data_IF_415292017374
#
_entry.id   IF_415292017374
#
_cell.length_a   1.000
_cell.length_b   1.000
_cell.length_c   1.000
_cell.angle_alpha   90.00
_cell.angle_beta   90.00
_cell.angle_gamma   90.00
#
_symmetry.space_group_name_H-M   'P 1'
#
loop_
_entity.id
_entity.type
_entity.pdbx_description
1 polymer ?
#
# COMPACT_ATOMS: atom_id res chain seq x y z
N UNK A 1 14.47 -13.86 7.23
CA UNK A 1 14.90 -12.27 8.12
C UNK A 1 13.99 -11.81 7.34
N UNK A 2 13.23 -10.52 8.74
CA UNK A 2 12.47 -10.05 9.02
C UNK A 2 12.67 -8.66 7.91
N UNK A 3 11.31 -7.69 7.37
CA UNK A 3 11.43 -6.71 6.68
C UNK A 3 11.74 -5.63 7.84
N UNK A 4 11.52 -5.96 9.11
CA UNK A 4 11.89 -4.80 10.07
C UNK A 4 13.51 -4.42 10.24
N UNK A 5 13.72 -5.72 10.38
CA UNK A 5 15.76 -5.37 10.24
C UNK A 5 16.47 -4.61 9.36
N UNK A 6 15.66 -4.76 7.39
CA UNK A 6 16.24 -4.63 6.63
C UNK A 6 15.83 -2.72 6.85
N UNK A 7 14.49 -2.40 7.76
CA UNK A 7 14.53 -0.96 7.62
C UNK A 7 15.24 -0.12 8.55
N UNK A 8 15.44 -1.22 10.02
CA UNK A 8 16.78 -0.52 10.56
C UNK A 8 17.70 0.15 9.66
N UNK A 9 18.66 -0.85 9.19
CA UNK A 9 19.80 -0.42 8.49
C UNK A 9 19.71 0.51 7.24
N UNK A 10 18.22 0.92 7.04
CA UNK A 10 18.27 1.78 6.01
C UNK A 10 18.11 3.19 6.73
N UNK A 11 18.06 3.33 7.85
CA UNK A 11 17.69 4.60 9.25
C UNK A 11 19.14 4.48 9.53
N UNK A 12 20.16 3.56 9.82
CA UNK A 12 20.82 4.09 10.04
C UNK A 12 22.44 4.59 9.32
N UNK A 13 22.21 5.38 7.99
CA UNK A 13 23.00 5.65 7.09
C UNK A 13 22.94 6.79 7.04
N UNK A 14 22.90 8.13 7.79
CA UNK A 14 22.97 9.55 7.90
C UNK A 14 24.14 10.11 8.06
N UNK A 15 25.21 10.25 7.05
CA UNK A 15 26.42 11.09 7.70
C UNK A 15 26.35 12.31 8.10
N UNK A 16 27.00 12.48 9.25
CA UNK A 16 27.34 14.12 9.92
C UNK A 16 28.06 14.48 9.07
N UNK A 17 27.39 15.76 9.01
CA UNK A 17 28.14 17.22 8.19
C UNK A 17 27.29 18.63 8.54
N UNK A 18 28.03 19.24 8.94
CA UNK A 18 27.72 20.94 9.43
C UNK A 18 26.17 21.06 9.47
N UNK A 19 26.12 22.03 11.36
CA UNK A 19 24.87 22.51 11.61
C UNK A 19 25.38 23.52 11.50
N UNK A 20 24.79 24.76 11.39
CA UNK A 20 24.50 26.09 11.26
C UNK A 20 23.29 26.63 12.84
N UNK A 21 24.00 27.40 13.59
CA UNK A 21 23.13 28.13 14.64
C UNK A 21 22.37 28.82 14.76
N UNK A 22 21.42 28.87 14.58
CA UNK A 22 20.51 30.31 15.15
C UNK A 22 19.87 30.21 16.45
N UNK A 23 20.26 31.46 17.44
CA UNK A 23 19.56 31.40 18.77
C UNK A 23 18.29 32.04 18.63
N UNK A 24 17.55 31.66 19.61
CA UNK A 24 16.45 32.23 19.93
C UNK A 24 16.23 31.80 21.43
N UNK A 25 16.20 32.65 22.71
CA UNK A 25 15.82 32.78 23.73
C UNK A 25 14.60 32.03 24.68
N UNK A 26 14.58 31.48 25.42
CA UNK A 26 13.25 31.51 26.58
C UNK A 26 13.70 30.67 28.02
N UNK A 27 13.77 30.91 28.81
CA UNK A 27 14.07 30.26 30.03
C UNK A 27 12.40 28.98 30.41
N UNK A 28 12.75 28.29 31.15
CA UNK A 28 12.48 27.55 32.54
C UNK A 28 11.75 26.55 32.32
N UNK A 29 12.11 25.37 33.37
CA UNK A 29 12.22 24.92 34.61
C UNK A 29 12.19 24.06 34.90
N UNK A 30 12.84 22.96 35.83
CA UNK A 30 13.43 21.64 36.29
C UNK A 30 12.29 20.61 36.44
N UNK A 31 12.54 19.70 36.76
CA UNK A 31 12.00 18.69 37.34
C UNK A 31 13.04 16.96 37.26
N UNK A 32 14.03 16.95 37.81
CA UNK A 32 14.74 15.89 38.37
C UNK A 32 13.27 15.11 39.00
N UNK A 33 13.66 14.14 38.80
CA UNK A 33 14.49 13.00 39.81
C UNK A 33 14.92 11.46 39.79
N UNK A 34 15.71 10.67 39.43
CA UNK A 34 16.52 9.55 39.46
C UNK A 34 16.30 9.64 41.35
N UNK A 35 16.05 7.98 41.43
CA UNK A 35 16.79 7.30 42.39
C UNK A 35 15.98 5.48 42.22
N UNK A 36 17.10 4.69 41.87
CA UNK A 36 17.68 3.92 42.64
C UNK A 36 17.06 2.87 43.71
N UNK A 37 17.01 1.66 42.71
CA UNK A 37 17.96 0.24 43.49
C UNK A 37 17.08 -0.26 44.79
N UNK A 38 16.04 -1.26 44.80
CA UNK A 38 16.53 -2.81 46.17
C UNK A 38 15.92 -3.48 45.84
N UNK A 39 16.59 -4.51 45.46
CA UNK A 39 15.78 -5.91 45.52
C UNK A 39 15.28 -6.51 47.15
N UNK A 40 14.33 -7.46 47.28
CA UNK A 40 14.39 -8.33 48.63
C UNK A 40 12.74 -9.19 48.07
N UNK A 41 12.99 -10.38 47.96
CA UNK A 41 11.82 -11.54 47.46
C UNK A 41 10.96 -11.71 48.49
N UNK A 42 9.99 -12.52 48.65
CA UNK A 42 9.01 -13.31 47.96
C UNK A 42 7.53 -13.44 48.31
N UNK A 43 6.49 -13.05 48.39
CA UNK A 43 5.13 -13.12 49.12
C UNK A 43 4.15 -14.48 47.80
N UNK A 44 3.65 -15.64 48.76
CA UNK A 44 3.05 -16.55 48.07
C UNK A 44 1.88 -15.80 47.28
N UNK A 45 1.55 -16.48 46.12
CA UNK A 45 0.05 -16.77 46.00
C UNK A 45 -0.24 -17.85 45.01
N UNK A 46 -1.67 -18.61 45.31
CA UNK A 46 -1.85 -20.06 44.99
C UNK A 46 -2.78 -19.48 43.92
N UNK A 47 -2.85 -19.63 42.59
CA UNK A 47 -4.22 -20.02 41.74
C UNK A 47 -3.18 -20.48 40.35
N UNK A 48 -3.05 -21.68 40.32
CA UNK A 48 -3.01 -22.52 39.16
C UNK A 48 -4.19 -22.48 38.74
N UNK A 49 -3.70 -21.18 37.82
CA UNK A 49 -5.08 -21.79 36.59
C UNK A 49 -4.39 -22.62 35.46
N UNK A 50 -4.82 -23.79 35.25
CA UNK A 50 -4.46 -24.87 34.26
C UNK A 50 -5.39 -24.18 33.16
N UNK A 51 -4.65 -23.98 31.56
CA UNK A 51 -4.95 -23.00 30.76
C UNK A 51 -5.18 -24.85 29.98
N UNK A 52 -6.61 -24.80 29.69
CA UNK A 52 -7.23 -25.79 28.88
C UNK A 52 -6.78 -25.20 27.54
N UNK A 53 -5.92 -26.72 27.44
CA UNK A 53 -5.11 -26.16 25.64
C UNK A 53 -7.00 -26.91 24.88
N UNK A 54 -7.77 -25.81 24.36
CA UNK A 54 -8.63 -25.99 23.81
C UNK A 54 -7.73 -25.96 22.03
N UNK A 55 -7.97 -27.18 21.76
CA UNK A 55 -7.26 -27.02 20.37
C UNK A 55 -8.35 -25.82 19.40
N UNK A 56 -7.31 -25.41 18.67
CA UNK A 56 -8.07 -24.36 17.35
C UNK A 56 -8.13 -25.17 16.49
N UNK A 57 -9.37 -25.52 16.22
CA UNK A 57 -10.09 -26.25 15.05
C UNK A 57 -9.81 -24.53 14.34
N UNK A 58 -8.85 -24.43 13.71
CA UNK A 58 -9.03 -23.41 12.80
C UNK A 58 -10.00 -23.58 11.51
N UNK A 59 -10.95 -23.63 11.84
CA UNK A 59 -11.95 -22.90 11.25
C UNK A 59 -11.08 -21.68 10.11
N UNK A 60 -10.37 -21.93 9.13
CA UNK A 60 -10.31 -20.88 8.31
C UNK A 60 -11.46 -20.88 7.06
N UNK A 61 -12.15 -19.94 7.68
CA UNK A 61 -13.68 -19.39 7.40
C UNK A 61 -12.55 -18.28 5.68
N UNK A 62 -12.75 -18.88 5.06
CA UNK A 62 -12.43 -18.42 3.06
C UNK A 62 -13.38 -17.44 3.08
N UNK A 63 -12.92 -16.26 3.93
CA UNK A 63 -13.59 -14.86 3.22
C UNK A 63 -13.18 -15.01 2.16
N UNK A 64 -14.21 -15.22 0.98
CA UNK A 64 -14.25 -15.11 -0.30
C UNK A 64 -14.20 -13.44 -0.61
N UNK A 65 -12.72 -12.79 -0.94
CA UNK A 65 -12.65 -11.55 -1.20
C UNK A 65 -13.13 -11.03 -2.51
N UNK A 66 -14.46 -10.74 -2.34
CA UNK A 66 -14.91 -10.25 -3.40
C UNK A 66 -14.59 -9.09 -4.82
N UNK A 67 -14.01 -9.65 -5.76
CA UNK A 67 -13.35 -9.14 -7.27
C UNK A 67 -14.43 -7.89 -7.51
N UNK A 68 -13.82 -6.38 -7.09
CA UNK A 68 -14.44 -5.48 -6.89
C UNK A 68 -13.77 -5.06 -9.02
N UNK A 69 -14.44 -4.54 -9.74
CA UNK A 69 -14.10 -3.51 -10.67
C UNK A 69 -13.93 -2.30 -10.70
N UNK A 70 -13.30 -1.41 -10.66
CA UNK A 70 -13.10 0.18 -10.45
C UNK A 70 -13.72 1.24 -11.64
N UNK A 71 -14.06 1.89 -11.69
CA UNK A 71 -14.42 2.76 -13.11
C UNK A 71 -13.89 4.05 -12.72
N UNK A 72 -13.10 4.74 -13.57
CA UNK A 72 -12.44 6.10 -13.64
C UNK A 72 -12.63 6.69 -14.39
N UNK A 73 -12.97 8.04 -14.71
CA UNK A 73 -13.13 9.08 -15.80
C UNK A 73 -12.14 10.40 -15.48
N UNK A 74 -10.82 10.18 -15.46
CA UNK A 74 -9.95 11.05 -15.36
C UNK A 74 -10.41 12.38 -16.09
N UNK A 75 -9.78 13.47 -15.59
CA UNK A 75 -9.75 14.75 -15.99
C UNK A 75 -8.10 15.71 -16.27
N UNK A 76 -7.47 15.05 -15.49
CA UNK A 76 -6.18 15.61 -15.22
C UNK A 76 -5.17 14.53 -15.01
N UNK A 77 -3.48 14.34 -15.48
CA UNK A 77 -2.86 13.26 -15.17
C UNK A 77 -2.60 13.21 -13.87
N UNK A 78 -2.92 13.39 -12.88
CA UNK A 78 -2.68 13.89 -11.27
C UNK A 78 -3.49 12.78 -11.00
N UNK A 79 -4.94 12.44 -11.46
CA UNK A 79 -5.75 11.17 -10.97
C UNK A 79 -5.57 9.91 -11.41
N UNK A 80 -4.19 9.92 -12.48
CA UNK A 80 -3.69 8.40 -13.08
C UNK A 80 -3.34 7.63 -11.13
N UNK A 81 -2.86 8.49 -10.46
CA UNK A 81 -2.14 8.08 -9.03
C UNK A 81 -2.66 7.16 -8.38
N UNK A 82 -4.63 7.77 -8.28
CA UNK A 82 -5.21 6.92 -7.63
C UNK A 82 -5.75 5.57 -8.66
N UNK A 83 -5.69 5.71 -9.33
CA UNK A 83 -5.40 4.45 -10.81
C UNK A 83 -4.56 3.07 -10.23
N UNK A 84 -3.26 3.86 -10.41
CA UNK A 84 -2.36 3.00 -9.81
C UNK A 84 -2.38 2.73 -8.46
N UNK A 85 -2.60 3.19 -7.54
CA UNK A 85 -3.28 2.85 -6.34
C UNK A 85 -4.03 1.52 -6.05
N UNK A 86 -5.19 1.45 -7.31
CA UNK A 86 -5.88 0.54 -6.92
C UNK A 86 -5.47 -0.67 -7.85
N UNK A 87 -5.24 -0.61 -8.97
CA UNK A 87 -4.02 -1.65 -9.82
C UNK A 87 -2.74 -2.76 -8.61
N UNK A 88 -2.33 -1.71 -8.01
CA UNK A 88 -1.11 -1.80 -6.88
C UNK A 88 -1.67 -2.78 -5.78
N UNK A 89 -3.20 -2.62 -5.44
CA UNK A 89 -4.29 -3.23 -4.16
C UNK A 89 -4.47 -4.57 -4.94
N UNK A 90 -4.37 -4.87 -6.31
CA UNK A 90 -5.02 -5.95 -6.70
C UNK A 90 -6.29 -5.67 -6.91
N UNK A 91 -6.80 -4.64 -7.79
CA UNK A 91 -8.62 -4.22 -8.16
C UNK A 91 -8.31 -4.31 -9.61
N UNK A 92 -8.76 -4.57 -10.56
CA UNK A 92 -8.94 -4.55 -11.95
C UNK A 92 -9.89 -2.87 -11.96
N UNK A 93 -9.07 -1.73 -13.07
CA UNK A 93 -9.55 -0.55 -13.51
C UNK A 93 -9.86 -0.56 -14.83
N UNK A 94 -11.25 -0.08 -15.02
CA UNK A 94 -11.89 0.85 -16.51
C UNK A 94 -11.75 1.91 -16.24
N UNK A 95 -10.77 2.46 -16.80
CA UNK A 95 -10.56 3.84 -17.58
C UNK A 95 -11.13 4.94 -18.79
N UNK A 96 -11.75 5.77 -18.35
CA UNK A 96 -12.30 6.48 -19.64
C UNK A 96 -11.69 7.67 -19.76
N UNK A 97 -10.80 7.88 -20.90
CA UNK A 97 -10.64 9.03 -20.92
C UNK A 97 -11.33 10.66 -21.55
N UNK A 98 -12.94 10.34 -21.63
CA UNK A 98 -13.64 11.05 -22.55
C UNK A 98 -13.31 12.48 -22.42
N UNK A 99 -13.08 12.97 -21.20
CA UNK A 99 -12.53 14.44 -20.55
C UNK A 99 -10.86 15.12 -20.43
N UNK A 100 -10.16 14.49 -21.22
CA UNK A 100 -8.83 14.11 -21.22
C UNK A 100 -8.32 14.88 -23.21
N UNK A 101 -7.57 15.27 -23.40
CA UNK A 101 -6.54 15.55 -24.29
C UNK A 101 -5.89 14.24 -24.76
N UNK A 102 -6.00 13.88 -26.07
CA UNK A 102 -4.94 12.83 -26.82
C UNK A 102 -3.73 12.86 -26.02
N UNK A 103 -3.05 14.20 -26.18
CA UNK A 103 -1.52 14.05 -25.48
C UNK A 103 -1.07 14.11 -23.86
N UNK A 104 -2.44 13.94 -23.64
CA UNK A 104 -2.18 13.49 -21.43
C UNK A 104 -2.72 12.53 -22.18
N UNK A 105 -3.89 11.39 -22.46
CA UNK A 105 -4.06 10.20 -22.75
C UNK A 105 -2.87 8.98 -23.26
N UNK A 106 -2.02 9.65 -23.92
CA UNK A 106 -0.48 8.96 -24.28
C UNK A 106 0.30 8.98 -22.89
N UNK A 107 0.23 9.84 -22.48
CA UNK A 107 1.00 10.27 -20.79
C UNK A 107 0.32 8.87 -19.86
N UNK A 108 -0.57 8.88 -20.01
CA UNK A 108 -1.28 8.28 -18.87
C UNK A 108 -1.12 7.22 -19.33
N UNK A 109 -1.61 6.74 -20.16
CA UNK A 109 -1.40 4.91 -20.91
C UNK A 109 -0.36 4.52 -20.62
N UNK A 110 1.00 5.18 -21.34
CA UNK A 110 2.89 4.78 -20.58
C UNK A 110 2.70 4.81 -19.39
N UNK A 111 2.46 5.66 -18.36
CA UNK A 111 2.38 5.25 -16.84
C UNK A 111 1.60 3.87 -16.22
N UNK A 112 0.12 3.73 -16.81
CA UNK A 112 -0.02 2.51 -16.01
C UNK A 112 0.30 1.16 -17.05
N UNK A 113 0.71 1.24 -18.57
CA UNK A 113 1.18 0.11 -18.95
C UNK A 113 2.65 -0.33 -18.07
N UNK A 114 3.46 0.99 -17.52
CA UNK A 114 4.50 0.30 -16.63
C UNK A 114 4.15 0.14 -15.36
N UNK A 115 3.16 0.36 -15.23
CA UNK A 115 2.65 -0.01 -13.77
C UNK A 115 1.75 -2.02 -14.07
N UNK A 116 1.19 -1.69 -14.83
CA UNK A 116 0.62 -2.79 -15.24
C UNK A 116 1.67 -3.98 -15.13
N UNK A 117 2.69 -3.85 -16.25
CA UNK A 117 3.87 -4.82 -16.79
C UNK A 117 4.71 -4.86 -15.18
N UNK A 118 4.83 -3.96 -14.28
CA UNK A 118 5.45 -4.02 -13.45
C UNK A 118 4.22 -5.20 -11.63
N UNK A 119 3.22 -5.29 -11.87
CA UNK A 119 2.01 -6.08 -11.15
C UNK A 119 1.97 -7.45 -12.47
N UNK A 120 2.45 -7.73 -13.24
CA UNK A 120 2.23 -8.86 -14.22
C UNK A 120 1.02 -8.96 -14.73
N UNK A 121 0.23 -7.41 -15.09
CA UNK A 121 -1.34 -7.67 -15.28
C UNK A 121 -1.31 -7.55 -16.72
N UNK A 122 -2.34 -7.09 -17.07
CA UNK A 122 -2.57 -6.98 -18.49
C UNK A 122 -3.56 -5.50 -18.72
N UNK A 123 -3.30 -4.96 -20.23
CA UNK A 123 -4.10 -4.06 -20.36
C UNK A 123 -4.70 -4.11 -21.76
N UNK A 124 -5.95 -3.42 -21.89
CA UNK A 124 -6.96 -4.28 -23.04
C UNK A 124 -7.50 -2.40 -23.58
N UNK A 125 -7.26 -2.31 -24.39
CA UNK A 125 -8.40 -1.36 -25.11
C UNK A 125 -10.13 -1.86 -25.26
N UNK A 126 -10.72 -1.58 -24.87
CA UNK A 126 -12.21 -2.06 -24.72
C UNK A 126 -13.05 -0.98 -25.90
N UNK A 127 -13.05 0.27 -26.05
CA UNK A 127 -13.39 1.45 -26.29
C UNK A 127 -12.27 2.13 -26.99
N UNK A 128 -13.36 3.58 -28.18
CA UNK A 128 -12.17 4.45 -28.56
C UNK A 128 -10.87 5.01 -27.34
N UNK A 129 -11.74 5.61 -25.80
CA UNK A 129 -11.07 6.16 -25.44
C UNK A 129 -11.01 5.12 -23.79
N UNK A 130 -11.05 3.75 -24.12
CA UNK A 130 -11.73 3.61 -22.48
C UNK A 130 -10.66 1.82 -22.78
N UNK A 131 -9.93 1.60 -21.34
CA UNK A 131 -8.88 1.04 -21.17
C UNK A 131 -9.58 -0.01 -20.31
N UNK A 132 -9.44 -1.09 -20.31
CA UNK A 132 -9.29 -2.03 -18.84
C UNK A 132 -8.06 -2.36 -18.69
N UNK A 133 -7.85 -2.00 -17.01
CA UNK A 133 -6.56 -2.49 -16.33
C UNK A 133 -6.50 -3.59 -15.44
N UNK A 134 -6.28 -4.80 -15.38
CA UNK A 134 -6.32 -5.83 -14.69
C UNK A 134 -5.24 -6.15 -14.41
N UNK A 135 -4.93 -6.75 -12.77
CA UNK A 135 -3.84 -7.31 -11.48
C UNK A 135 -3.82 -8.76 -12.29
N UNK A 136 -2.68 -9.33 -11.68
CA UNK A 136 -2.45 -10.71 -12.77
C UNK A 136 -3.78 -12.00 -11.49
N UNK A 137 -4.28 -11.44 -11.18
CA UNK A 137 -5.81 -12.65 -10.42
C UNK A 137 -6.75 -12.01 -10.76
N UNK A 138 -6.68 -11.86 -12.45
CA UNK A 138 -7.85 -11.49 -13.20
C UNK A 138 -7.65 -12.05 -14.91
N UNK A 139 -8.63 -13.16 -14.74
CA UNK A 139 -8.93 -13.64 -16.23
C UNK A 139 -10.02 -12.95 -16.98
N UNK A 140 -9.03 -12.52 -17.98
CA UNK A 140 -9.98 -12.37 -18.99
C UNK A 140 -10.74 -13.03 -20.25
N UNK A 141 -12.30 -13.35 -20.59
CA UNK A 141 -12.92 -14.12 -21.62
C UNK A 141 -13.18 -13.63 -22.41
N UNK A 142 -13.18 -13.60 -23.73
CA UNK A 142 -14.00 -13.37 -24.82
C UNK A 142 -12.90 -12.21 -25.77
N UNK A 143 -13.32 -11.63 -27.09
CA UNK A 143 -12.07 -11.08 -27.84
C UNK A 143 -13.30 -9.64 -28.06
N UNK A 144 -12.17 -8.43 -27.00
CA UNK A 144 -12.88 -7.53 -26.72
C UNK A 144 -12.03 -6.64 -28.05
N UNK A 145 -11.55 -7.05 -29.08
CA UNK A 145 -10.96 -6.27 -30.19
C UNK A 145 -12.73 -6.17 -31.26
N UNK A 146 -13.35 -6.72 -31.01
CA UNK A 146 -14.44 -6.57 -32.43
C UNK A 146 -14.99 -5.48 -31.52
N UNK A 147 -15.02 -4.81 -30.18
CA UNK A 147 -15.79 -3.86 -29.80
C UNK A 147 -15.14 -2.62 -29.53
N UNK A 148 -13.97 -2.54 -30.34
CA UNK A 148 -13.11 -1.55 -31.06
C UNK A 148 -13.00 -0.85 -33.01
N UNK A 149 -13.97 -2.02 -33.32
CA UNK A 149 -13.99 -1.57 -34.97
C UNK A 149 -12.96 -1.37 -35.59
N UNK A 150 -11.74 -1.90 -35.40
CA UNK A 150 -10.73 -2.78 -36.31
C UNK A 150 -10.69 -3.44 -37.19
#
# INVERSE_FOLDING_TARGET
MSLSEKLSNWFNGVPEGEYYEEVTDSKQAVSTNTDVTRASEPEKDNNRQVMSLMSSKNNSTTVQREQKIMVFDPSVFSDVKNIGKMILNGRAVIVNFRKMDENQIHRVIDFLSGLIFAVNGDMQRIGEKIFLCTPKNFKIEGDLSNLTGR
#
